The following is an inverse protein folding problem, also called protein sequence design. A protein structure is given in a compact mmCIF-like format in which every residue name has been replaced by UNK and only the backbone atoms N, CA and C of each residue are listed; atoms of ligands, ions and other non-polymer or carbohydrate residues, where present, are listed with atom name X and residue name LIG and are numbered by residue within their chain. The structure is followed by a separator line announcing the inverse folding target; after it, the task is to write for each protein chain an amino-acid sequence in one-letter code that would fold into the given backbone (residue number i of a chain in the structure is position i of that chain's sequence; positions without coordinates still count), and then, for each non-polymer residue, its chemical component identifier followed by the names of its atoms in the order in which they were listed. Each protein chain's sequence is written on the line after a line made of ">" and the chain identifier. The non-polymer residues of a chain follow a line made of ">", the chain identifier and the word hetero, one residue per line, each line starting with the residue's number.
data_IF_569202912552
#
_entry.id   IF_569202912552
#
_cell.length_a   1.000
_cell.length_b   1.000
_cell.length_c   1.000
_cell.angle_alpha   90.00
_cell.angle_beta   90.00
_cell.angle_gamma   90.00
#
_symmetry.space_group_name_H-M   'P 1'
#
loop_
_entity.id
_entity.type
_entity.pdbx_description
1 polymer ?
#
# COMPACT_ATOMS: atom_id res chain seq x y z
N UNK A 1 16.03 -14.58 3.00
CA UNK A 1 15.80 -14.42 1.89
C UNK A 1 14.07 -14.24 2.21
N UNK A 2 13.37 -14.78 2.91
CA UNK A 2 11.74 -14.37 3.21
C UNK A 2 11.70 -13.71 3.90
N UNK A 3 12.08 -12.80 4.57
CA UNK A 3 11.70 -11.12 4.56
C UNK A 3 11.55 -10.53 3.44
N UNK A 4 12.39 -10.77 2.71
CA UNK A 4 12.81 -9.87 1.46
C UNK A 4 11.82 -9.75 0.52
N UNK A 5 10.89 -11.29 0.50
CA UNK A 5 10.27 -11.24 -0.17
C UNK A 5 8.50 -10.95 0.37
N UNK A 6 8.57 -11.03 1.46
CA UNK A 6 7.46 -10.49 2.09
C UNK A 6 7.30 -9.29 2.03
N UNK A 7 8.32 -8.31 1.91
CA UNK A 7 8.53 -6.83 1.94
C UNK A 7 8.08 -6.14 0.27
N UNK A 8 8.61 -7.10 -0.85
CA UNK A 8 8.34 -7.35 -2.24
C UNK A 8 7.34 -7.21 -1.98
N UNK A 9 6.28 -8.26 -1.85
CA UNK A 9 5.01 -8.08 -2.01
C UNK A 9 3.79 -7.36 -0.98
N UNK A 10 4.48 -6.90 -0.08
CA UNK A 10 3.73 -5.82 0.78
C UNK A 10 4.05 -4.67 0.13
N UNK A 11 5.03 -4.02 -0.58
CA UNK A 11 5.27 -2.62 -0.74
C UNK A 11 4.73 -2.93 -2.32
N UNK A 12 4.69 -3.58 -3.05
CA UNK A 12 3.88 -3.58 -4.22
C UNK A 12 2.61 -2.84 -3.86
N UNK A 13 1.93 -3.63 -3.14
CA UNK A 13 0.37 -3.24 -2.79
C UNK A 13 0.70 -2.11 -1.95
N UNK A 14 1.40 -1.08 -1.23
CA UNK A 14 1.10 -0.20 -0.41
C UNK A 14 1.62 0.99 -1.05
N UNK A 15 3.10 1.22 -2.00
CA UNK A 15 3.21 2.28 -2.95
C UNK A 15 3.26 2.35 -4.04
N UNK A 16 2.29 1.09 -4.58
CA UNK A 16 2.23 0.88 -6.67
C UNK A 16 0.69 0.58 -6.71
N UNK A 17 -0.18 0.69 -6.01
CA UNK A 17 -1.11 0.43 -5.97
C UNK A 17 -2.20 0.31 -7.41
N UNK A 18 -1.91 1.29 -7.58
CA UNK A 18 -2.29 2.20 -8.93
C UNK A 18 -1.26 2.12 -10.50
N UNK A 19 0.24 1.37 -10.56
CA UNK A 19 1.12 1.16 -11.64
C UNK A 19 1.35 -0.21 -11.12
N UNK A 20 0.88 -1.16 -12.04
CA UNK A 20 1.65 -2.58 -12.11
C UNK A 20 3.17 -2.58 -13.17
N UNK A 21 3.95 -1.76 -12.41
CA UNK A 21 5.34 -1.95 -12.96
C UNK A 21 6.10 -3.53 -12.64
N UNK A 22 6.21 -4.29 -13.76
CA UNK A 22 7.16 -5.09 -14.29
C UNK A 22 8.00 -5.33 -13.06
N UNK A 23 8.54 -4.64 -13.44
CA UNK A 23 9.98 -4.24 -12.14
C UNK A 23 9.63 -5.06 -10.95
N UNK A 24 8.85 -4.62 -10.58
CA UNK A 24 8.80 -4.99 -8.94
C UNK A 24 8.35 -6.84 -8.96
N UNK A 25 7.37 -7.59 -10.01
CA UNK A 25 7.46 -8.59 -10.19
C UNK A 25 8.16 -8.79 -10.56
N UNK A 26 9.46 -8.57 -11.34
CA UNK A 26 10.70 -9.15 -11.64
C UNK A 26 11.43 -9.55 -10.23
N UNK A 27 11.13 -8.53 -9.57
CA UNK A 27 12.23 -8.60 -8.15
C UNK A 27 11.17 -10.04 -7.29
N UNK A 28 10.14 -10.02 -7.51
CA UNK A 28 9.50 -11.37 -6.87
C UNK A 28 10.36 -12.28 -7.50
N UNK A 29 10.13 -12.51 -8.95
CA UNK A 29 10.71 -13.65 -9.36
C UNK A 29 12.10 -14.14 -8.44
N UNK A 30 12.65 -13.08 -9.09
CA UNK A 30 14.40 -13.21 -8.62
C UNK A 30 14.45 -13.55 -7.55
N UNK A 31 13.70 -12.82 -6.25
CA UNK A 31 13.84 -13.78 -5.19
C UNK A 31 13.25 -15.04 -4.77
N UNK A 32 11.97 -16.08 -5.05
CA UNK A 32 11.34 -16.84 -5.21
C UNK A 32 12.67 -17.57 -6.32
N UNK A 33 13.27 -17.41 -7.00
CA UNK A 33 14.51 -18.09 -8.04
C UNK A 33 15.82 -18.83 -7.38
N UNK A 34 15.89 -17.67 -6.20
CA UNK A 34 17.10 -18.06 -5.19
C UNK A 34 16.77 -18.60 -3.94
N UNK A 35 15.34 -18.88 -3.88
CA UNK A 35 14.73 -19.72 -2.53
C UNK A 35 14.84 -21.26 -2.74
N UNK A 36 15.51 -21.91 -1.84
CA UNK A 36 14.89 -23.16 -1.59
C UNK A 36 13.88 -23.76 -0.87
N UNK A 37 12.90 -24.84 -1.60
CA UNK A 37 11.54 -25.32 -0.69
C UNK A 37 11.52 -24.91 0.64
N UNK A 38 12.20 -25.17 1.75
CA UNK A 38 12.68 -24.95 3.05
C UNK A 38 12.17 -22.97 3.29
N UNK A 39 12.67 -22.36 2.33
CA UNK A 39 12.60 -20.93 2.46
C UNK A 39 11.59 -20.75 2.25
N UNK A 40 11.12 -21.37 0.87
CA UNK A 40 9.23 -20.64 0.77
C UNK A 40 8.36 -21.09 1.58
N UNK A 41 8.50 -22.54 2.33
CA UNK A 41 7.63 -23.11 3.26
C UNK A 41 7.68 -22.11 4.56
N UNK A 42 8.56 -21.89 5.11
CA UNK A 42 9.52 -20.48 5.85
C UNK A 42 8.83 -18.94 5.58
N UNK A 43 8.70 -18.80 4.59
CA UNK A 43 7.99 -17.75 4.14
C UNK A 43 6.71 -17.53 4.12
N UNK A 44 5.52 -18.83 3.66
CA UNK A 44 4.50 -19.06 4.22
C UNK A 44 4.36 -18.97 5.93
N UNK A 45 4.48 -19.55 6.11
CA UNK A 45 4.69 -19.53 8.14
C UNK A 45 4.67 -18.45 8.02
N UNK A 46 5.84 -17.64 7.71
CA UNK A 46 5.59 -15.97 8.23
C UNK A 46 4.49 -15.16 6.88
N UNK A 47 4.19 -15.28 6.59
CA UNK A 47 2.74 -14.54 5.80
C UNK A 47 1.36 -14.80 6.06
N UNK A 48 1.26 -16.02 7.15
CA UNK A 48 0.15 -16.50 7.60
C UNK A 48 0.68 -15.66 9.06
N UNK A 49 1.39 -16.26 9.54
CA UNK A 49 1.99 -14.90 10.88
C UNK A 49 1.52 -13.48 11.17
N UNK A 50 1.77 -12.73 9.94
CA UNK A 50 1.84 -11.93 9.66
C UNK A 50 0.14 -10.99 9.23
N UNK A 51 -0.47 -12.37 8.98
CA UNK A 51 -1.99 -12.01 8.26
C UNK A 51 -1.76 -11.14 6.69
N UNK A 52 -1.08 -11.26 6.12
CA UNK A 52 -0.40 -10.46 4.41
C UNK A 52 -0.71 -11.75 3.67
N UNK A 53 -1.19 -13.07 3.68
CA UNK A 53 -0.80 -13.82 2.91
C UNK A 53 -1.85 -13.78 1.47
N UNK A 54 -2.53 -13.02 1.46
CA UNK A 54 -3.39 -12.44 0.72
C UNK A 54 -2.86 -11.93 -0.57
N UNK A 55 -2.15 -10.93 -0.14
CA UNK A 55 -1.04 -10.19 -0.61
C UNK A 55 0.25 -10.76 -1.60
N UNK A 56 0.80 -11.81 -0.77
CA UNK A 56 1.94 -12.47 -0.99
C UNK A 56 1.27 -13.15 -1.98
N UNK A 57 -0.14 -14.15 -1.73
CA UNK A 57 -0.45 -14.90 -3.20
C UNK A 57 -0.69 -14.40 -3.96
N UNK A 58 -1.18 -13.03 -4.52
CA UNK A 58 -1.17 -12.42 -5.57
C UNK A 58 -0.06 -11.89 -6.15
N UNK A 59 0.80 -11.46 -5.35
CA UNK A 59 2.32 -11.21 -5.95
C UNK A 59 3.35 -12.38 -6.28
N UNK A 60 2.68 -13.52 -6.29
CA UNK A 60 3.29 -14.76 -6.84
C UNK A 60 2.38 -15.07 -7.89
N UNK A 61 1.25 -14.71 -7.70
CA UNK A 61 0.27 -15.18 -8.86
C UNK A 61 0.30 -14.56 -10.16
N UNK A 62 0.80 -13.25 -10.16
CA UNK A 62 1.33 -12.13 -11.31
C UNK A 62 2.42 -12.35 -11.33
N UNK A 63 3.78 -13.15 -10.56
CA UNK A 63 5.00 -13.16 -11.03
C UNK A 63 4.81 -14.36 -11.55
N UNK A 64 3.94 -15.77 -11.76
CA UNK A 64 4.22 -16.86 -12.22
C UNK A 64 3.03 -16.44 -13.76
N UNK A 65 2.19 -15.48 -13.55
CA UNK A 65 1.39 -15.02 -15.10
C UNK A 65 2.53 -14.26 -15.96
N UNK A 66 3.00 -13.66 -15.81
CA UNK A 66 4.16 -12.78 -15.78
C UNK A 66 5.02 -12.82 -16.91
N UNK A 67 5.77 -14.20 -15.98
CA UNK A 67 6.95 -14.82 -16.51
C UNK A 67 7.58 -16.24 -15.95
N UNK A 68 6.46 -16.81 -15.66
CA UNK A 68 6.34 -17.89 -15.44
C UNK A 68 7.45 -18.77 -14.07
N UNK A 69 7.14 -17.97 -13.12
CA UNK A 69 7.82 -18.25 -11.88
C UNK A 69 7.80 -19.34 -11.45
N UNK A 70 8.72 -20.02 -11.29
CA UNK A 70 8.42 -21.46 -10.99
C UNK A 70 8.14 -21.56 -9.29
N UNK A 71 6.99 -21.52 -8.92
CA UNK A 71 7.08 -22.32 -7.10
C UNK A 71 5.89 -23.83 -7.59
N UNK A 72 6.13 -24.41 -6.99
CA UNK A 72 5.64 -25.90 -6.92
C UNK A 72 4.04 -25.82 -6.42
N UNK A 73 3.04 -26.48 -7.55
CA UNK A 73 1.74 -25.78 -7.25
C UNK A 73 1.03 -25.69 -6.60
N UNK A 74 1.38 -27.13 -4.98
CA UNK A 74 1.10 -27.49 -3.95
C UNK A 74 0.74 -26.38 -2.56
N UNK A 75 2.39 -25.08 -2.75
CA UNK A 75 2.73 -24.19 -2.34
C UNK A 75 1.35 -23.16 -2.89
N UNK A 76 1.35 -23.05 -3.96
CA UNK A 76 0.73 -21.84 -4.07
C UNK A 76 -0.93 -21.97 -3.73
N UNK A 77 -1.51 -23.65 -4.45
CA UNK A 77 -2.81 -23.84 -3.75
C UNK A 77 -3.07 -23.69 -2.43
N UNK A 78 -1.96 -24.46 -1.84
CA UNK A 78 -1.81 -24.09 -0.32
C UNK A 78 -2.50 -22.92 0.21
N UNK A 79 -2.13 -21.00 -0.67
CA UNK A 79 -2.15 -20.00 -0.18
C UNK A 79 -3.81 -19.83 -0.84
N UNK A 80 -4.40 -20.64 -1.84
CA UNK A 80 -5.63 -20.34 -2.45
C UNK A 80 -6.39 -20.72 -1.24
N UNK A 81 -6.69 -22.12 -0.91
CA UNK A 81 -7.55 -22.79 -0.08
C UNK A 81 -7.66 -22.18 1.14
N UNK A 82 -6.87 -21.40 1.47
CA UNK A 82 -6.94 -20.57 3.03
C UNK A 82 -7.92 -19.61 3.35
N UNK A 83 -8.53 -19.06 1.85
CA UNK A 83 -8.91 -17.76 1.67
C UNK A 83 -10.46 -17.31 2.02
N UNK A 84 -10.75 -18.85 2.67
CA UNK A 84 -11.86 -18.84 4.13
C UNK A 84 -12.57 -17.54 4.64
N UNK A 85 -12.01 -17.17 5.50
CA UNK A 85 -11.64 -15.57 6.43
C UNK A 85 -11.19 -14.54 5.36
N UNK A 86 -11.80 -13.64 5.83
CA UNK A 86 -11.43 -11.98 4.78
C UNK A 86 -10.38 -11.97 5.81
N UNK A 87 -9.09 -12.12 5.35
CA UNK A 87 -7.74 -11.52 5.81
C UNK A 87 -7.65 -9.97 5.95
N UNK A 88 -7.23 -9.45 7.03
CA UNK A 88 -7.38 -7.87 7.31
C UNK A 88 -6.88 -7.53 5.75
N UNK A 89 -5.23 -7.81 4.97
CA UNK A 89 -4.71 -7.36 4.09
C UNK A 89 -5.20 -7.59 2.97
N UNK A 90 -6.36 -8.54 2.54
CA UNK A 90 -6.79 -8.40 1.71
C UNK A 90 -7.40 -6.97 0.62
N UNK A 91 -7.86 -5.95 1.87
CA UNK A 91 -8.61 -5.12 1.28
C UNK A 91 -7.65 -4.22 0.56
N UNK A 92 -5.81 -4.53 0.64
CA UNK A 92 -5.38 -3.38 -0.17
C UNK A 92 -5.21 -4.31 -1.77
N UNK A 93 -6.01 -5.47 -1.44
CA UNK A 93 -6.33 -6.22 -3.22
C UNK A 93 -7.35 -5.28 -3.83
N UNK A 94 -8.34 -5.33 -3.06
CA UNK A 94 -9.57 -4.99 -3.72
C UNK A 94 -9.85 -3.17 -4.21
N UNK A 95 -9.13 -2.71 -4.27
CA UNK A 95 -8.89 -0.92 -4.03
C UNK A 95 -8.71 -0.35 -5.56
N UNK A 96 -9.71 -1.15 -6.50
CA UNK A 96 -9.58 -0.37 -7.75
C UNK A 96 -10.42 0.49 -7.76
N UNK A 97 -11.64 0.98 -7.09
CA UNK A 97 -11.96 2.04 -7.41
C UNK A 97 -12.44 3.19 -5.65
N UNK A 98 -12.06 2.84 -4.96
CA UNK A 98 -12.29 3.35 -3.46
C UNK A 98 -11.07 4.42 -2.76
N UNK A 99 -10.57 5.61 -3.81
CA UNK A 99 -9.72 6.35 -3.19
C UNK A 99 -9.68 6.84 -1.54
N UNK A 100 -8.47 7.28 -1.35
CA UNK A 100 -8.41 8.55 -0.16
C UNK A 100 -9.21 7.99 1.08
N UNK A 101 -10.43 8.72 0.73
CA UNK A 101 -11.44 8.33 2.13
C UNK A 101 -11.77 6.91 2.51
N UNK A 102 -11.60 5.39 2.03
CA UNK A 102 -11.56 4.17 2.29
C UNK A 102 -10.15 3.85 3.29
N UNK A 103 -8.73 4.37 2.62
CA UNK A 103 -7.54 4.15 3.26
C UNK A 103 -7.78 5.29 4.46
N UNK A 104 -8.30 6.16 4.80
CA UNK A 104 -8.34 7.19 5.72
C UNK A 104 -9.51 6.50 6.85
N UNK A 105 -10.68 5.75 6.49
CA UNK A 105 -11.70 5.51 7.10
C UNK A 105 -10.75 3.98 7.94
N UNK A 106 -10.13 3.24 7.05
CA UNK A 106 -8.98 1.57 7.83
C UNK A 106 -8.67 2.24 9.09
N UNK A 107 -7.25 3.62 8.51
CA UNK A 107 -6.94 4.04 9.32
C UNK A 107 -7.48 4.60 10.71
N UNK A 108 -8.39 5.41 10.50
CA UNK A 108 -9.31 5.88 11.31
C UNK A 108 -9.66 4.66 12.35
N UNK A 109 -10.23 3.26 11.78
CA UNK A 109 -10.76 2.75 12.71
C UNK A 109 -9.81 1.57 13.40
N UNK A 110 -8.44 1.58 12.56
CA UNK A 110 -7.33 1.14 13.66
C UNK A 110 -6.31 1.63 14.79
N UNK A 111 -7.09 3.00 14.90
CA UNK A 111 -6.82 3.73 16.11
C UNK A 111 -7.56 3.71 17.02
N UNK A 112 -6.39 3.28 18.13
CA UNK A 112 -7.42 3.28 19.09
C UNK A 112 -8.08 4.13 20.25
N UNK A 113 -6.97 5.26 19.89
CA UNK A 113 -7.34 6.34 21.17
C UNK A 113 -7.70 7.60 20.00
N UNK A 114 -9.19 7.82 20.93
CA UNK A 114 -9.47 9.60 20.79
C UNK A 114 -8.05 10.87 19.95
N UNK A 115 -7.02 10.44 21.46
CA UNK A 115 -5.71 11.40 21.08
C UNK A 115 -5.09 11.03 19.46
N UNK A 116 -4.76 9.84 18.88
CA UNK A 116 -4.42 9.50 17.84
C UNK A 116 -5.40 9.66 16.53
N UNK A 117 -6.55 9.86 17.18
CA UNK A 117 -7.16 10.05 15.99
C UNK A 117 -7.60 11.38 15.53
N UNK A 118 -7.58 12.83 16.39
CA UNK A 118 -7.18 14.04 16.26
C UNK A 118 -5.88 14.30 15.79
N UNK A 119 -4.45 13.10 16.16
CA UNK A 119 -3.51 14.13 15.84
C UNK A 119 -3.25 13.61 14.32
N UNK A 120 -4.17 12.08 14.21
CA UNK A 120 -4.04 11.88 12.37
C UNK A 120 -4.84 12.85 11.49
N UNK A 121 -6.07 13.48 12.12
CA UNK A 121 -6.23 14.65 11.57
C UNK A 121 -5.87 15.95 11.08
N UNK A 122 -5.06 16.44 12.02
CA UNK A 122 -4.33 17.13 12.46
C UNK A 122 -3.18 16.93 11.01
N UNK A 123 -2.36 15.51 11.00
CA UNK A 123 -1.62 15.44 10.58
C UNK A 123 -2.07 15.56 8.68
N UNK A 124 -2.97 15.02 8.56
CA UNK A 124 -3.83 14.73 7.11
C UNK A 124 -4.17 16.03 6.70
N UNK A 125 -4.69 17.15 7.29
CA UNK A 125 -5.15 18.25 7.10
C UNK A 125 -3.80 19.56 6.96
N UNK A 126 -3.19 19.73 7.95
CA UNK A 126 -2.31 19.98 8.16
C UNK A 126 -1.04 19.34 8.57
N UNK A 127 0.27 18.73 7.55
CA UNK A 127 1.28 18.76 7.61
C UNK A 127 2.21 19.42 8.19
N UNK A 128 3.49 18.84 9.14
CA UNK A 128 4.32 19.62 9.98
C UNK A 128 4.75 20.78 9.14
N UNK A 129 5.30 21.83 9.91
CA UNK A 129 5.80 22.84 9.03
C UNK A 129 6.80 22.53 8.22
N UNK A 130 7.96 22.15 8.86
CA UNK A 130 9.59 20.93 7.90
C UNK A 130 8.80 20.52 6.72
N UNK A 131 7.60 19.96 6.89
CA UNK A 131 7.16 19.25 5.60
C UNK A 131 6.82 20.85 4.29
N UNK A 132 6.26 21.38 4.87
CA UNK A 132 5.44 22.18 3.91
C UNK A 132 6.84 23.63 3.79
N UNK A 133 7.90 23.89 4.79
CA UNK A 133 9.16 24.70 4.10
C UNK A 133 9.77 23.81 3.40
N UNK A 134 9.82 22.31 3.21
CA UNK A 134 10.37 21.73 2.82
C UNK A 134 9.90 21.27 1.27
N UNK A 135 8.51 21.22 0.91
CA UNK A 135 7.55 21.41 -0.02
C UNK A 135 8.09 22.34 -0.89
N UNK A 136 7.42 23.71 -0.52
CA UNK A 136 7.94 25.14 -0.95
C UNK A 136 9.44 25.53 -1.15
N UNK A 137 10.39 24.70 -0.60
CA UNK A 137 11.53 24.99 -0.81
C UNK A 137 12.22 26.43 -0.15
N UNK A 138 11.86 26.51 1.01
CA UNK A 138 11.70 27.49 1.90
C UNK A 138 12.16 27.55 3.01
N UNK A 139 12.84 28.08 3.92
CA UNK A 139 13.57 28.11 5.14
C UNK A 139 12.60 29.49 5.63
N UNK A 140 11.76 30.51 5.62
CA UNK A 140 11.11 31.42 6.27
C UNK A 140 9.97 30.68 6.90
N UNK A 141 10.56 30.32 8.45
CA UNK A 141 8.45 30.20 8.88
C UNK A 141 7.45 31.55 8.90
N UNK A 142 7.60 32.76 8.61
CA UNK A 142 6.71 33.69 8.10
C UNK A 142 5.59 33.35 7.32
N UNK A 143 6.68 32.77 6.30
CA UNK A 143 5.14 32.15 5.23
C UNK A 143 4.81 30.88 5.33
N UNK A 144 4.95 30.57 6.46
CA UNK A 144 3.44 29.07 7.12
C UNK A 144 2.21 29.28 6.60
N UNK A 145 1.87 30.76 7.04
CA UNK A 145 0.11 30.77 7.02
C UNK A 145 -0.15 30.95 5.53
N UNK A 146 0.62 31.58 4.86
CA UNK A 146 0.36 31.40 3.58
C UNK A 146 0.85 30.37 2.51
N UNK A 147 1.87 29.34 3.22
CA UNK A 147 1.89 28.24 2.63
C UNK A 147 0.48 27.15 2.47
N UNK A 148 0.02 27.31 3.71
CA UNK A 148 -0.89 26.76 4.30
C UNK A 148 -2.03 27.26 3.53
N UNK A 149 -2.40 27.93 3.43
CA UNK A 149 -3.51 28.94 2.88
C UNK A 149 -3.07 27.98 1.01
N UNK A 150 -2.28 28.66 0.91
CA UNK A 150 -2.12 27.79 -1.09
C UNK A 150 -2.04 26.39 -1.12
N UNK A 151 -1.99 25.65 0.13
CA UNK A 151 -2.01 24.28 -0.06
C UNK A 151 -4.06 23.93 -0.09
N UNK A 152 -4.21 24.68 0.76
CA UNK A 152 -6.16 24.78 0.80
C UNK A 152 -6.62 24.76 -0.49
N UNK A 153 -5.91 25.89 -1.08
CA UNK A 153 -6.84 26.51 -2.07
C UNK A 153 -6.56 25.47 -3.45
N UNK A 154 -5.24 25.04 -3.75
CA UNK A 154 -4.49 23.45 -4.76
C UNK A 154 -5.79 22.94 -4.04
N UNK A 155 -5.86 21.87 -3.02
CA UNK A 155 -6.65 21.09 -2.64
C UNK A 155 -8.28 21.27 -3.20
N UNK A 156 -9.01 22.55 -2.70
CA UNK A 156 -10.25 23.03 -3.17
C UNK A 156 -10.29 23.04 -4.88
N UNK A 157 -9.21 23.77 -5.45
CA UNK A 157 -9.11 23.70 -7.49
C UNK A 157 -9.28 22.22 -7.63
N UNK A 158 -8.68 21.26 -7.40
CA UNK A 158 -8.28 19.60 -7.49
C UNK A 158 -9.82 19.50 -7.48
N UNK A 159 -10.28 19.70 -6.19
CA UNK A 159 -11.33 18.82 -6.10
C UNK A 159 -12.51 19.40 -7.06
N UNK A 160 -12.94 20.88 -7.36
CA UNK A 160 -13.80 21.27 -8.23
C UNK A 160 -13.26 20.78 -9.42
N UNK A 161 -12.35 20.78 -10.06
CA UNK A 161 -11.81 19.88 -11.33
C UNK A 161 -12.52 18.72 -11.58
N UNK A 162 -12.34 17.80 -10.47
CA UNK A 162 -12.20 16.64 -10.43
C UNK A 162 -14.02 16.12 -10.72
N UNK A 163 -14.79 17.25 -9.73
CA UNK A 163 -16.54 17.64 -9.62
C UNK A 163 -16.91 17.48 -11.00
N UNK A 164 -16.09 18.50 -11.03
CA UNK A 164 -16.63 19.44 -12.90
C UNK A 164 -16.72 17.95 -13.91
N UNK A 165 -15.89 16.89 -14.13
CA UNK A 165 -15.44 16.23 -14.98
C UNK A 165 -16.46 14.82 -14.38
N UNK A 166 -17.49 15.23 -13.76
CA UNK A 166 -18.74 13.83 -13.30
C UNK A 166 -20.23 14.35 -13.95
N UNK A 167 -20.29 15.11 -14.82
CA UNK A 167 -21.50 15.75 -15.45
C UNK A 167 -22.13 15.46 -16.66
N UNK A 168 -20.88 14.87 -17.50
CA UNK A 168 -21.02 14.30 -18.84
C UNK A 168 -21.55 12.70 -18.81
#
# INVERSE_FOLDING_TARGET
>A
MEHALLLACIHRVAHHRHNERLIWLYDIRLLVKKMSAEQIRSFLRFANAKRVRSVCYQGLSLSRQWFGTSLPEAELHAFENQNGEAEPSAVYLRSEKGGIRRNFMLNWKTLPSLKDKTRFLLETVFPSPDYMLKKYSTRSRVLLPILYARRGCAGLLKFLRRTSFRTQ
#
